data_IF_456685808034
#
_entry.id   IF_456685808034
#
_cell.length_a   1.000
_cell.length_b   1.000
_cell.length_c   1.000
_cell.angle_alpha   90.00
_cell.angle_beta   90.00
_cell.angle_gamma   90.00
#
_symmetry.space_group_name_H-M   'P 1'
#
loop_
_entity.id
_entity.type
_entity.pdbx_description
1 polymer ?
#
# COMPACT_ATOMS: atom_id res chain seq x y z
N UNK A 1 -28.24 -11.17 -36.89
CA UNK A 1 -28.56 -9.47 -35.64
C UNK A 1 -28.65 -10.42 -34.31
N UNK A 2 -29.36 -11.48 -34.01
CA UNK A 2 -29.28 -12.15 -32.46
C UNK A 2 -28.05 -12.20 -32.05
N UNK A 3 -27.17 -12.74 -32.82
CA UNK A 3 -25.74 -13.53 -32.18
C UNK A 3 -24.97 -12.32 -32.31
N UNK A 4 -25.28 -11.36 -32.42
CA UNK A 4 -24.09 -9.93 -32.04
C UNK A 4 -24.70 -9.80 -30.18
N UNK A 5 -26.01 -9.16 -30.38
CA UNK A 5 -26.89 -9.40 -29.20
C UNK A 5 -26.31 -9.83 -28.23
N UNK A 6 -26.24 -11.03 -28.25
CA UNK A 6 -25.85 -12.03 -27.18
C UNK A 6 -24.69 -11.97 -26.52
N UNK A 7 -24.01 -11.56 -27.56
CA UNK A 7 -22.41 -11.42 -27.23
C UNK A 7 -22.13 -9.67 -26.47
N UNK A 8 -22.90 -9.23 -26.91
CA UNK A 8 -22.98 -7.84 -26.33
C UNK A 8 -23.66 -7.48 -24.75
N UNK A 9 -24.55 -8.50 -24.73
CA UNK A 9 -25.14 -8.63 -23.34
C UNK A 9 -24.39 -9.31 -22.24
N UNK A 10 -23.57 -10.20 -22.94
CA UNK A 10 -22.76 -11.17 -21.88
C UNK A 10 -21.28 -10.54 -21.54
N UNK A 11 -21.14 -10.16 -22.37
CA UNK A 11 -19.82 -8.96 -21.92
C UNK A 11 -20.23 -7.48 -20.64
N UNK A 12 -21.33 -6.99 -20.84
CA UNK A 12 -22.02 -6.05 -19.70
C UNK A 12 -22.21 -6.56 -19.05
N UNK A 13 -23.25 -7.86 -18.86
CA UNK A 13 -23.50 -8.43 -17.77
C UNK A 13 -22.23 -9.12 -16.62
N UNK A 14 -21.02 -10.18 -17.15
CA UNK A 14 -20.07 -10.37 -16.69
C UNK A 14 -19.31 -9.39 -16.02
N UNK A 15 -18.91 -8.22 -17.22
CA UNK A 15 -18.21 -7.18 -17.15
C UNK A 15 -18.51 -6.56 -15.91
N UNK A 16 -19.63 -5.86 -15.78
CA UNK A 16 -20.29 -5.13 -14.99
C UNK A 16 -20.73 -5.81 -13.66
N UNK A 17 -20.76 -7.22 -13.49
CA UNK A 17 -20.52 -7.69 -12.24
C UNK A 17 -19.24 -7.52 -11.47
N UNK A 18 -18.59 -8.26 -12.19
CA UNK A 18 -17.28 -8.09 -11.88
C UNK A 18 -16.72 -6.80 -11.07
N UNK A 19 -16.64 -5.67 -12.29
CA UNK A 19 -16.06 -4.23 -11.99
C UNK A 19 -17.25 -3.86 -10.65
N UNK A 20 -18.12 -4.22 -10.46
CA UNK A 20 -18.99 -4.10 -9.41
C UNK A 20 -18.82 -4.46 -7.73
N UNK A 21 -18.34 -5.78 -8.05
CA UNK A 21 -18.02 -6.32 -6.95
C UNK A 21 -16.43 -6.03 -6.30
N UNK A 22 -15.61 -5.59 -7.23
CA UNK A 22 -13.96 -5.34 -7.29
C UNK A 22 -13.98 -3.45 -6.56
N UNK A 23 -15.32 -3.10 -6.90
CA UNK A 23 -15.30 -1.21 -6.87
C UNK A 23 -15.99 -1.61 -5.14
N UNK A 24 -16.90 -2.39 -4.70
CA UNK A 24 -17.31 -2.68 -3.42
C UNK A 24 -16.27 -3.43 -2.29
N UNK A 25 -15.57 -4.26 -2.85
CA UNK A 25 -14.06 -4.75 -2.00
C UNK A 25 -12.95 -3.63 -2.12
N UNK A 26 -12.78 -2.90 -2.84
CA UNK A 26 -12.06 -1.18 -2.89
C UNK A 26 -12.74 -0.14 -2.17
N UNK A 27 -14.00 -0.26 -2.14
CA UNK A 27 -14.54 0.67 -1.32
C UNK A 27 -14.43 0.03 0.06
N UNK A 28 -14.48 -0.81 1.01
CA UNK A 28 -14.20 -1.73 2.26
C UNK A 28 -13.15 -1.62 2.53
N UNK A 29 -12.13 -1.49 1.53
CA UNK A 29 -10.63 -1.38 1.95
C UNK A 29 -10.52 0.08 2.42
N UNK A 30 -11.09 0.96 1.36
CA UNK A 30 -10.47 2.19 2.17
C UNK A 30 -11.24 3.02 2.50
N UNK A 31 -12.68 2.16 3.27
CA UNK A 31 -13.29 2.51 4.67
C UNK A 31 -12.76 2.11 5.98
N UNK A 32 -11.97 0.83 5.63
CA UNK A 32 -11.36 0.44 7.08
C UNK A 32 -9.93 1.38 7.14
N UNK A 33 -9.40 1.58 6.03
CA UNK A 33 -8.43 2.46 6.02
C UNK A 33 -8.79 3.94 6.86
N UNK A 34 -9.60 4.46 6.52
CA UNK A 34 -10.51 5.78 6.56
C UNK A 34 -10.91 5.77 8.37
N UNK A 35 -11.31 4.35 8.68
CA UNK A 35 -12.00 4.49 10.22
C UNK A 35 -10.89 4.51 10.76
N UNK A 36 -9.57 3.51 10.38
CA UNK A 36 -8.57 3.66 11.33
C UNK A 36 -7.09 4.84 11.26
N UNK A 37 -7.67 5.53 10.45
CA UNK A 37 -6.65 7.19 10.32
C UNK A 37 -7.72 8.35 10.54
N UNK A 38 -6.75 9.45 11.13
CA UNK A 38 -7.56 10.49 11.41
C UNK A 38 -6.91 11.32 10.23
N UNK A 39 -7.13 12.81 10.09
CA UNK A 39 -7.03 13.43 9.14
C UNK A 39 -5.46 14.36 9.39
N UNK A 40 -5.41 14.46 10.44
CA UNK A 40 -3.88 15.21 11.45
C UNK A 40 -2.96 13.51 11.64
N UNK A 41 -1.65 13.81 11.20
CA UNK A 41 -0.77 12.67 11.39
C UNK A 41 -0.57 12.60 12.69
N UNK A 42 -0.46 11.67 13.47
CA UNK A 42 0.23 11.54 14.76
C UNK A 42 1.98 11.21 14.62
N UNK A 43 2.75 12.21 15.20
CA UNK A 43 3.84 11.87 15.50
C UNK A 43 4.35 10.64 16.15
N UNK A 44 5.17 9.88 15.72
CA UNK A 44 5.83 9.23 16.74
C UNK A 44 7.17 8.33 15.83
N UNK A 45 8.12 7.97 17.18
CA UNK A 45 9.22 7.92 17.10
C UNK A 45 9.56 6.72 16.10
N UNK A 46 10.72 6.43 15.40
CA UNK A 46 10.38 4.59 14.83
C UNK A 46 10.96 3.79 16.35
N UNK A 47 11.54 4.40 17.29
CA UNK A 47 11.66 3.23 18.12
C UNK A 47 10.22 2.50 18.87
N UNK A 48 9.29 3.73 18.93
CA UNK A 48 7.99 3.17 19.69
C UNK A 48 7.24 2.60 18.56
N UNK A 49 7.09 2.80 17.02
CA UNK A 49 6.55 2.18 16.17
C UNK A 49 6.77 0.93 16.18
N UNK A 50 8.20 0.67 16.33
CA UNK A 50 8.76 -1.00 16.36
C UNK A 50 7.81 -1.42 17.91
N UNK A 51 8.20 -0.55 18.63
CA UNK A 51 7.74 -1.80 20.24
C UNK A 51 6.01 -1.76 20.05
N UNK A 52 5.74 -0.43 19.90
CA UNK A 52 3.66 -0.22 20.76
C UNK A 52 3.40 -0.22 18.91
N UNK A 53 3.47 -0.34 17.94
CA UNK A 53 2.67 -0.16 16.84
C UNK A 53 2.16 1.22 16.56
N UNK A 54 1.40 1.31 15.55
CA UNK A 54 0.53 2.50 15.01
C UNK A 54 -0.15 2.63 15.77
N UNK A 55 -0.98 2.50 17.01
CA UNK A 55 -2.03 3.09 17.92
C UNK A 55 -3.04 3.12 17.61
N UNK A 56 -3.28 3.92 17.22
CA UNK A 56 -4.74 4.42 17.16
C UNK A 56 -5.06 4.80 15.58
N UNK A 57 -3.64 5.40 14.64
CA UNK A 57 -3.82 6.34 13.91
C UNK A 57 -2.90 5.42 12.87
N UNK A 58 -3.38 5.20 11.61
CA UNK A 58 -2.14 4.48 10.35
C UNK A 58 -1.82 5.56 9.67
N UNK A 59 -1.93 7.39 10.21
CA UNK A 59 -1.23 8.24 8.93
C UNK A 59 -0.39 8.67 9.99
N UNK A 60 0.46 9.22 9.99
CA UNK A 60 1.53 9.14 11.13
C UNK A 60 2.82 10.10 10.38
N UNK A 61 3.75 10.89 10.90
CA UNK A 61 4.85 11.50 11.12
C UNK A 61 6.08 10.65 12.26
N UNK A 62 6.98 9.82 11.13
CA UNK A 62 7.95 9.27 11.94
C UNK A 62 9.08 10.00 11.99
N UNK A 63 9.81 9.62 13.21
CA UNK A 63 10.71 10.67 13.55
C UNK A 63 11.73 9.62 14.44
N UNK A 64 13.00 10.26 14.38
CA UNK A 64 14.35 9.80 15.04
C UNK A 64 14.59 8.07 14.43
N UNK A 65 14.66 8.63 12.98
CA UNK A 65 15.05 7.13 12.39
C UNK A 65 16.17 6.90 11.40
N UNK A 66 16.77 5.87 11.31
CA UNK A 66 17.99 5.95 10.27
C UNK A 66 17.82 4.77 8.88
N UNK A 67 17.23 5.82 7.98
CA UNK A 67 17.52 4.83 6.55
C UNK A 67 18.51 3.83 6.01
N UNK A 68 18.59 2.67 5.84
CA UNK A 68 19.64 1.42 5.95
C UNK A 68 19.18 1.57 3.78
N UNK A 69 19.89 2.95 3.46
CA UNK A 69 19.81 2.84 2.09
C UNK A 69 20.74 2.20 1.47
N UNK A 70 21.83 1.60 1.84
CA UNK A 70 22.64 0.14 1.57
C UNK A 70 21.38 -0.79 1.49
N UNK A 71 20.65 -1.06 2.32
CA UNK A 71 19.84 -2.16 1.74
C UNK A 71 18.24 -1.58 1.52
N UNK A 72 18.30 -1.02 0.29
CA UNK A 72 17.36 -0.56 -0.27
C UNK A 72 17.03 -1.20 -1.54
N UNK A 73 15.43 -1.92 -1.98
CA UNK A 73 15.54 -2.31 -3.01
C UNK A 73 14.44 -1.05 -4.09
N UNK A 74 14.95 -1.64 -5.04
CA UNK A 74 14.38 -0.59 -6.44
C UNK A 74 13.17 -1.87 -6.54
N UNK A 75 11.92 -1.40 -6.65
CA UNK A 75 10.98 -2.09 -7.62
C UNK A 75 10.87 -1.76 -9.12
N UNK A 76 11.81 -2.15 -9.68
CA UNK A 76 11.52 -2.06 -10.85
C UNK A 76 10.74 -3.26 -12.03
N UNK A 77 9.54 -2.63 -12.27
CA UNK A 77 8.11 -3.10 -12.82
C UNK A 77 8.97 -3.34 -14.23
N UNK A 78 8.87 -4.73 -14.67
CA UNK A 78 9.19 -5.05 -16.17
C UNK A 78 8.97 -4.00 -17.41
N UNK A 79 10.36 -3.34 -17.86
CA UNK A 79 10.17 -1.84 -18.83
C UNK A 79 8.76 -2.03 -19.63
N UNK A 80 8.59 -2.58 -20.56
CA UNK A 80 7.56 -2.88 -21.33
C UNK A 80 6.59 -1.78 -21.09
N UNK A 81 5.72 -2.24 -20.07
CA UNK A 81 4.25 -1.30 -20.06
C UNK A 81 3.61 -0.18 -19.08
N UNK A 82 4.69 -0.38 -18.68
CA UNK A 82 4.14 1.51 -17.43
C UNK A 82 5.25 1.72 -16.45
N UNK A 83 5.71 3.46 -17.15
CA UNK A 83 6.21 4.05 -15.62
C UNK A 83 5.55 4.43 -14.70
N UNK A 84 4.48 4.35 -14.63
CA UNK A 84 3.70 4.88 -13.33
C UNK A 84 4.14 3.83 -12.26
N UNK A 85 4.54 2.64 -11.84
CA UNK A 85 4.71 1.81 -10.76
C UNK A 85 6.22 2.25 -10.06
N UNK A 86 7.20 2.56 -10.80
CA UNK A 86 8.54 2.79 -9.97
C UNK A 86 8.42 2.94 -8.24
N UNK A 87 9.17 2.48 -7.87
CA UNK A 87 9.38 3.02 -6.02
C UNK A 87 10.42 1.97 -5.78
N UNK A 88 10.86 2.85 -4.59
CA UNK A 88 11.83 1.79 -3.47
C UNK A 88 11.13 1.54 -2.27
N UNK A 89 11.80 0.56 -1.72
CA UNK A 89 11.70 -0.26 -0.26
C UNK A 89 12.90 0.16 0.32
N UNK A 90 12.74 0.76 1.58
CA UNK A 90 13.72 1.78 2.01
C UNK A 90 13.63 0.93 3.87
N UNK A 91 14.21 -0.08 4.57
CA UNK A 91 14.50 -0.33 5.47
C UNK A 91 14.92 0.73 6.48
N UNK A 92 13.89 1.01 7.63
CA UNK A 92 14.22 1.70 8.69
C UNK A 92 14.32 1.52 10.13
N UNK A 93 15.28 1.96 10.90
CA UNK A 93 15.83 1.35 12.19
C UNK A 93 15.50 2.43 12.75
N UNK A 94 15.40 2.77 14.47
CA UNK A 94 15.72 4.10 15.28
C UNK A 94 17.01 4.48 14.93
N UNK A 95 17.25 5.83 15.35
CA UNK A 95 18.11 6.29 15.36
C UNK A 95 19.23 5.59 16.83
N UNK A 96 20.13 5.19 16.59
CA UNK A 96 20.98 4.78 17.29
C UNK A 96 21.50 5.51 18.36
N UNK A 97 21.22 5.60 19.62
CA UNK A 97 22.01 6.20 20.67
C UNK A 97 23.51 5.18 21.03
N UNK A 98 24.45 6.19 21.18
CA UNK A 98 25.76 5.88 21.00
C UNK A 98 26.12 4.82 21.83
N UNK A 99 25.44 3.90 22.80
CA UNK A 99 25.52 2.88 23.90
C UNK A 99 25.29 1.50 23.20
N UNK A 100 24.75 1.25 22.39
CA UNK A 100 23.79 0.10 21.73
C UNK A 100 24.42 -0.21 20.93
N UNK A 101 24.92 -1.86 21.71
CA UNK A 101 26.16 -2.77 21.06
C UNK A 101 25.96 -2.84 19.90
N UNK A 102 26.64 -3.39 19.06
CA UNK A 102 26.85 -3.80 17.59
C UNK A 102 26.22 -4.92 17.23
N UNK A 103 24.49 -5.07 17.57
CA UNK A 103 23.62 -5.96 16.68
C UNK A 103 23.69 -5.49 15.79
N UNK A 104 23.38 -6.39 14.76
CA UNK A 104 22.88 -6.46 13.17
C UNK A 104 21.24 -5.61 13.77
N UNK A 105 21.09 -4.58 12.50
CA UNK A 105 19.85 -3.57 12.47
C UNK A 105 19.14 -5.01 11.94
N UNK A 106 17.88 -5.46 12.98
CA UNK A 106 16.61 -5.50 12.65
C UNK A 106 15.67 -4.95 11.34
N UNK A 107 15.18 -5.42 10.56
CA UNK A 107 14.35 -5.28 9.79
C UNK A 107 12.71 -5.16 10.45
N UNK A 108 12.17 -4.50 11.12
CA UNK A 108 10.44 -4.15 11.36
C UNK A 108 9.70 -3.65 10.92
N UNK A 109 9.83 -2.05 10.07
CA UNK A 109 9.87 -1.31 9.20
C UNK A 109 10.22 -0.99 8.12
N UNK A 110 9.28 -0.63 6.91
CA UNK A 110 9.94 -0.55 5.54
C UNK A 110 8.83 0.48 5.33
N UNK A 111 10.06 1.50 4.47
CA UNK A 111 9.31 2.69 4.10
C UNK A 111 9.25 2.24 2.64
N UNK A 112 8.04 2.59 2.29
CA UNK A 112 7.78 2.59 0.42
C UNK A 112 7.73 3.64 0.11
N UNK A 113 8.82 4.60 -1.27
CA UNK A 113 8.16 5.60 -1.43
C UNK A 113 8.44 5.54 -3.29
N UNK A 114 7.24 6.05 -3.77
CA UNK A 114 7.25 6.08 -5.09
C UNK A 114 8.30 7.27 -6.11
N UNK A 115 8.55 8.00 -5.01
CA UNK A 115 9.06 8.99 -5.06
C UNK A 115 10.77 9.44 -4.63
N UNK A 116 11.33 8.20 -4.63
CA UNK A 116 12.53 8.26 -4.23
C UNK A 116 13.24 7.34 -5.14
N UNK A 117 13.59 7.71 -6.60
CA UNK A 117 13.81 7.00 -7.49
C UNK A 117 15.08 7.55 -8.07
N UNK A 118 15.72 9.03 -8.10
CA UNK A 118 16.82 9.56 -8.20
C UNK A 118 17.24 9.67 -7.15
N UNK A 119 19.37 9.19 -7.65
CA UNK A 119 20.05 9.07 -6.57
C UNK A 119 20.06 9.80 -5.80
N UNK A 120 19.88 11.17 -5.65
CA UNK A 120 19.47 13.05 -5.52
C UNK A 120 18.39 12.78 -4.48
N UNK A 121 17.29 12.46 -4.87
CA UNK A 121 16.11 12.19 -4.09
C UNK A 121 16.52 11.49 -2.95
N UNK A 122 17.12 10.50 -3.15
CA UNK A 122 17.55 9.30 -1.96
C UNK A 122 18.57 9.95 -0.81
N UNK A 123 19.58 11.25 -1.94
CA UNK A 123 20.38 11.53 -0.72
C UNK A 123 20.03 12.61 0.26
N UNK A 124 19.07 13.67 -0.37
CA UNK A 124 18.11 14.35 0.11
C UNK A 124 17.27 13.62 0.86
N UNK A 125 16.71 12.63 1.12
CA UNK A 125 15.80 11.65 2.20
C UNK A 125 16.83 11.04 3.47
N UNK A 126 17.90 10.83 3.30
CA UNK A 126 18.83 10.35 4.13
C UNK A 126 19.32 11.89 4.75
N UNK A 127 18.42 12.50 4.43
CA UNK A 127 18.96 13.99 5.53
C UNK A 127 17.76 14.45 6.14
N UNK A 128 16.49 14.27 5.73
CA UNK A 128 15.16 14.34 6.73
C UNK A 128 15.34 13.79 7.88
N UNK A 129 14.61 14.86 8.82
CA UNK A 129 14.77 13.97 10.34
C UNK A 129 13.50 13.15 10.89
N UNK A 130 12.27 13.85 9.39
CA UNK A 130 11.05 13.19 9.61
C UNK A 130 10.74 12.99 8.41
N UNK A 131 9.52 12.40 8.41
CA UNK A 131 8.71 11.65 6.99
C UNK A 131 7.64 11.57 7.21
N UNK A 132 6.38 11.78 6.77
CA UNK A 132 4.62 11.32 6.65
C UNK A 132 4.42 10.52 5.61
N UNK A 133 3.58 9.70 6.64
CA UNK A 133 3.17 8.34 5.68
C UNK A 133 1.77 8.07 5.90
N UNK A 134 1.37 6.37 5.43
CA UNK A 134 0.02 5.91 5.96
C UNK A 134 0.74 4.55 6.09
N UNK A 135 0.92 3.64 6.98
CA UNK A 135 0.99 2.32 7.25
C UNK A 135 0.07 1.51 6.20
N UNK A 136 0.56 0.83 5.92
CA UNK A 136 -0.44 -0.26 4.87
C UNK A 136 -0.41 -1.62 5.52
N UNK A 137 -1.29 -1.84 6.41
CA UNK A 137 -1.70 -3.13 6.79
C UNK A 137 -2.14 -4.17 5.61
N UNK A 138 -1.77 -5.17 6.22
CA UNK A 138 -2.05 -6.62 5.60
C UNK A 138 -1.85 -6.81 4.33
N UNK A 139 -1.13 -6.35 3.57
CA UNK A 139 -0.85 -6.95 2.46
C UNK A 139 0.94 -8.39 2.54
N UNK A 140 0.88 -9.36 2.74
CA UNK A 140 1.78 -10.20 2.78
C UNK A 140 3.01 -9.52 1.49
N UNK A 141 3.85 -9.28 2.18
CA UNK A 141 5.56 -8.70 2.10
C UNK A 141 5.44 -9.78 0.86
N UNK A 142 5.53 -10.52 0.65
CA UNK A 142 5.96 -11.82 -0.67
C UNK A 142 4.87 -11.15 -1.81
N UNK A 143 3.58 -10.56 -2.21
CA UNK A 143 2.90 -10.21 -2.49
C UNK A 143 3.33 -8.38 -3.51
N UNK A 144 3.96 -8.02 -2.54
CA UNK A 144 4.37 -6.67 -3.21
C UNK A 144 5.82 -6.47 -3.11
N UNK A 145 6.82 -7.16 -2.48
CA UNK A 145 8.08 -6.85 -2.10
C UNK A 145 8.76 -8.17 -2.83
N UNK A 146 9.58 -7.82 -3.67
CA UNK A 146 11.00 -8.89 -3.39
C UNK A 146 11.13 -9.26 -2.32
N UNK A 147 10.49 -10.78 -1.84
CA UNK A 147 10.99 -11.02 -0.62
C UNK A 147 12.02 -11.86 -0.32
N UNK A 148 12.69 -12.82 -1.66
CA UNK A 148 13.55 -13.24 -1.42
C UNK A 148 15.04 -12.31 -1.69
N UNK A 149 14.81 -11.11 -2.08
CA UNK A 149 15.97 -9.90 -1.80
C UNK A 149 15.84 -9.37 -0.34
N UNK A 150 15.13 -9.25 -0.06
CA UNK A 150 15.15 -9.10 1.76
C UNK A 150 15.26 -9.81 2.60
N UNK A 151 15.00 -11.15 2.12
CA UNK A 151 15.18 -12.46 3.12
C UNK A 151 16.82 -12.64 2.71
N UNK A 152 17.39 -12.50 1.84
CA UNK A 152 18.58 -12.52 1.99
C UNK A 152 19.37 -11.12 2.46
N UNK A 153 19.12 -10.34 2.93
CA UNK A 153 19.69 -9.08 3.84
C UNK A 153 19.47 -9.14 4.86
N UNK A 154 18.40 -9.58 5.43
CA UNK A 154 17.70 -9.82 6.22
C UNK A 154 16.96 -10.94 7.12
N UNK A 155 17.54 -11.83 6.69
CA UNK A 155 17.45 -13.78 7.20
C UNK A 155 16.48 -13.86 8.34
N UNK A 156 16.72 -12.89 9.41
CA UNK A 156 15.76 -13.11 10.57
C UNK A 156 14.78 -12.43 10.82
N UNK A 157 14.67 -11.66 9.93
CA UNK A 157 12.87 -10.77 9.65
C UNK A 157 12.00 -11.48 9.52
N UNK A 158 11.16 -10.85 10.49
CA UNK A 158 9.70 -11.80 10.42
C UNK A 158 8.74 -11.25 9.44
N UNK A 159 8.57 -11.20 8.22
CA UNK A 159 8.05 -10.39 7.11
C UNK A 159 6.52 -10.50 7.12
N UNK A 160 6.29 -11.76 7.81
CA UNK A 160 4.70 -11.88 7.68
C UNK A 160 4.39 -10.64 8.72
N UNK A 161 4.87 -10.02 9.85
CA UNK A 161 4.98 -8.98 10.80
C UNK A 161 5.92 -8.06 10.93
N UNK A 162 6.06 -7.35 9.33
CA UNK A 162 6.35 -6.26 9.34
C UNK A 162 5.67 -4.76 9.23
N UNK A 163 6.12 -3.68 9.61
CA UNK A 163 5.24 -2.78 9.17
C UNK A 163 5.55 -2.04 8.07
N UNK A 164 4.74 -1.71 6.68
CA UNK A 164 5.10 -1.00 5.56
C UNK A 164 4.62 0.39 6.13
N UNK A 165 4.70 1.48 5.83
CA UNK A 165 4.68 2.84 5.38
C UNK A 165 5.03 3.08 4.18
N UNK A 166 3.80 3.65 3.66
CA UNK A 166 3.44 4.47 2.54
C UNK A 166 3.93 5.93 2.18
N UNK A 167 5.37 6.56 2.38
CA UNK A 167 5.50 7.67 1.74
C UNK A 167 4.93 8.89 1.30
N UNK A 168 4.37 9.72 2.09
CA UNK A 168 3.07 10.74 1.65
C UNK A 168 1.75 10.64 0.99
N UNK A 169 1.85 9.10 1.26
CA UNK A 169 0.20 8.82 1.29
C UNK A 169 -0.49 9.44 2.06
N UNK A 170 -1.76 10.08 1.95
CA UNK A 170 -2.54 10.16 2.52
C UNK A 170 -3.91 9.22 3.20
N UNK A 171 -4.57 9.57 3.88
CA UNK A 171 -5.81 8.59 4.04
C UNK A 171 -6.64 9.03 2.58
N UNK A 172 -7.64 7.72 2.38
CA UNK A 172 -8.60 7.95 1.25
C UNK A 172 -9.51 9.46 2.33
N UNK A 173 -9.95 10.39 1.08
CA UNK A 173 -10.97 11.08 1.94
C UNK A 173 -11.82 10.44 2.07
N UNK A 174 -13.62 11.01 2.91
CA UNK A 174 -14.85 10.36 3.00
C UNK A 174 -15.54 10.72 1.33
N UNK A 175 -15.15 11.51 0.68
CA UNK A 175 -15.89 11.74 -0.67
C UNK A 175 -15.56 10.68 -1.47
N UNK A 176 -14.45 10.16 -1.48
CA UNK A 176 -13.94 8.83 -2.38
C UNK A 176 -13.85 7.60 -1.91
N UNK A 177 -14.35 7.60 -0.57
CA UNK A 177 -14.86 6.10 -0.08
C UNK A 177 -16.73 5.64 -0.28
N UNK A 178 -17.52 7.11 -0.42
CA UNK A 178 -19.07 6.76 -0.69
C UNK A 178 -19.07 6.61 -2.42
N UNK A 179 -18.11 7.86 -2.93
CA UNK A 179 -18.17 7.27 -4.72
C UNK A 179 -17.82 6.35 -4.88
N UNK A 180 -16.95 5.35 -4.41
CA UNK A 180 -16.68 4.28 -4.71
C UNK A 180 -18.04 2.77 -4.36
N UNK A 181 -18.08 3.37 -2.97
CA UNK A 181 -19.29 2.59 -2.56
C UNK A 181 -20.68 2.77 -3.33
N UNK A 182 -20.74 3.54 -3.57
CA UNK A 182 -22.08 4.44 -4.51
C UNK A 182 -22.07 3.63 -6.00
N UNK A 183 -20.93 3.35 -6.83
CA UNK A 183 -20.19 3.30 -8.08
C UNK A 183 -20.74 1.60 -7.94
N UNK A 184 -20.14 0.82 -6.94
CA UNK A 184 -20.18 -0.34 -6.35
C UNK A 184 -21.76 -1.03 -7.00
N UNK A 185 -22.57 -0.26 -5.47
CA UNK A 185 -23.87 -0.58 -5.33
C UNK A 185 -24.63 -0.24 -6.60
N UNK A 186 -24.54 0.75 -7.42
CA UNK A 186 -25.20 0.55 -9.15
C UNK A 186 -24.48 0.22 -9.81
N UNK A 187 -23.17 -0.23 -10.19
CA UNK A 187 -23.04 -1.01 -11.65
C UNK A 187 -23.08 -2.76 -10.98
N UNK A 188 -23.18 -3.11 -9.89
CA UNK A 188 -23.35 -4.36 -9.61
C UNK A 188 -24.80 -4.86 -9.93
N UNK A 189 -25.90 -4.54 -9.68
CA UNK A 189 -27.51 -4.73 -10.02
C UNK A 189 -27.37 -4.64 -11.37
N UNK A 190 -26.60 -3.35 -12.22
CA UNK A 190 -27.11 -3.64 -13.56
C UNK A 190 -26.31 -4.81 -14.62
N UNK A 191 -25.02 -5.42 -13.75
CA UNK A 191 -24.31 -6.52 -14.25
C UNK A 191 -25.00 -7.64 -14.10
N UNK A 192 -25.78 -7.72 -12.86
CA UNK A 192 -26.98 -9.05 -12.37
C UNK A 192 -28.21 -9.09 -13.23
N UNK A 193 -28.76 -7.77 -13.65
CA UNK A 193 -29.74 -7.73 -14.40
C UNK A 193 -29.68 -8.12 -15.81
N UNK A 194 -28.28 -7.80 -16.51
CA UNK A 194 -27.52 -8.20 -17.72
C UNK A 194 -27.77 -9.80 -17.63
N UNK A 195 -26.65 -9.91 -16.57
CA UNK A 195 -26.70 -11.58 -16.18
C UNK A 195 -28.21 -12.47 -16.72
N UNK A 196 -29.14 -11.74 -16.06
CA UNK A 196 -30.34 -12.90 -15.62
C UNK A 196 -30.97 -12.26 -17.00
N UNK A 197 -31.18 -11.55 -17.96
CA UNK A 197 -31.45 -11.45 -19.30
C UNK A 197 -31.34 -12.46 -20.31
N UNK A 198 -29.58 -12.42 -19.59
CA UNK A 198 -28.81 -13.83 -20.75
C UNK A 198 -29.33 -14.70 -20.34
N UNK A 199 -29.63 -15.22 -18.94
CA UNK A 199 -29.87 -16.32 -19.25
C UNK A 199 -31.61 -17.48 -19.19
N UNK A 200 -32.80 -15.77 -19.06
CA UNK A 200 -33.52 -16.01 -19.59
C UNK A 200 -33.74 -16.32 -21.28
N UNK A 201 -32.88 -15.85 -22.29
CA UNK A 201 -32.98 -15.74 -23.68
C UNK A 201 -32.39 -17.14 -23.73
#
# INVERSE_FOLDING_TARGET
MSFFENRANRAIGFGGTLGGILLLISSYTAFTQLSSSKNEPQTITAQQLITEGYGDNLFMTVTNYTPLLNAMIVKEDDIERSTMNRGVWVPITPKRTSKSVKKRPECKVILYSRYLYDPEQINAFSRTKEFTGLVVDNIPVGDKINSDAFSSIFPDADFDNILIIEHNKKPPGYLKVVLLLLAGLIITPIGLMGLYQYFKN
#
